data_IF_079712654745
#
_entry.id   IF_079712654745
#
_cell.length_a   1.000
_cell.length_b   1.000
_cell.length_c   1.000
_cell.angle_alpha   90.00
_cell.angle_beta   90.00
_cell.angle_gamma   90.00
#
_symmetry.space_group_name_H-M   'P 1'
#
loop_
_entity.id
_entity.type
_entity.pdbx_description
1 polymer ?
#
# COMPACT_ATOMS: atom_id res chain seq x y z
N UNK A 1 -4.43 -4.63 10.38
CA UNK A 1 -3.65 -5.00 9.29
C UNK A 1 -3.82 -3.33 8.92
N UNK A 2 -3.15 -2.82 8.08
CA UNK A 2 -3.12 -1.69 7.16
C UNK A 2 -3.58 -1.55 6.05
N UNK A 3 -4.26 -0.88 5.35
CA UNK A 3 -4.57 -0.91 3.41
C UNK A 3 -4.54 0.37 3.32
N UNK A 4 -2.78 0.41 2.47
CA UNK A 4 -1.86 1.42 1.97
C UNK A 4 -2.79 1.90 0.79
N UNK A 5 -3.15 3.09 0.06
CA UNK A 5 -3.90 3.60 -1.21
C UNK A 5 -2.78 4.20 -1.75
N UNK A 6 -1.97 3.93 -2.60
CA UNK A 6 -0.44 4.30 -2.75
C UNK A 6 -1.02 4.94 -4.44
N UNK A 7 -0.59 6.00 -5.10
CA UNK A 7 -0.85 6.88 -6.41
C UNK A 7 1.31 6.68 -6.99
N UNK A 8 1.06 5.93 -7.78
CA UNK A 8 2.12 5.98 -8.96
C UNK A 8 2.38 7.07 -9.97
N UNK A 9 3.32 8.00 -10.05
CA UNK A 9 3.58 9.11 -11.18
C UNK A 9 3.34 8.55 -12.52
N UNK A 10 3.11 7.24 -13.46
CA UNK A 10 2.49 6.55 -14.13
C UNK A 10 0.58 6.52 -14.25
N UNK A 11 -0.11 7.63 -13.22
CA UNK A 11 -0.89 7.63 -13.45
C UNK A 11 -1.86 6.50 -12.20
N UNK A 12 -1.17 5.36 -12.20
CA UNK A 12 -1.92 4.12 -11.58
C UNK A 12 -1.99 4.50 -10.02
N UNK A 13 -2.94 3.84 -9.47
CA UNK A 13 -3.16 3.68 -8.23
C UNK A 13 -3.93 2.32 -7.73
N UNK A 14 -2.82 1.82 -6.52
CA UNK A 14 -2.64 0.92 -5.80
C UNK A 14 -2.82 0.78 -4.83
N UNK A 15 -3.76 -0.49 -3.95
CA UNK A 15 -3.99 -0.41 -3.01
C UNK A 15 -3.08 -1.61 -2.04
N UNK A 16 -2.64 -1.70 -0.86
CA UNK A 16 -1.13 -2.65 -0.42
C UNK A 16 -1.73 -2.54 1.06
N UNK A 17 -1.68 -4.00 1.43
CA UNK A 17 -1.83 -4.76 2.40
C UNK A 17 -0.81 -4.75 3.05
N UNK A 18 -0.23 -3.71 4.41
CA UNK A 18 0.72 -3.85 4.90
C UNK A 18 0.61 -3.65 6.53
N UNK A 19 1.75 -3.86 7.57
CA UNK A 19 1.58 -3.40 9.07
C UNK A 19 2.02 -2.23 9.07
N UNK A 20 3.46 -1.84 8.04
CA UNK A 20 3.24 -0.54 8.13
C UNK A 20 3.58 0.06 6.75
N UNK A 21 4.14 1.11 6.32
CA UNK A 21 3.69 2.58 5.34
C UNK A 21 5.16 2.03 4.96
N UNK A 22 6.09 1.53 5.52
CA UNK A 22 7.71 1.25 5.16
C UNK A 22 7.51 0.02 3.89
N UNK A 23 6.73 -0.77 4.60
CA UNK A 23 6.06 -2.14 4.24
C UNK A 23 5.33 -1.93 3.12
N UNK A 24 4.51 -1.32 2.84
CA UNK A 24 3.71 -0.91 1.66
C UNK A 24 4.47 -0.76 0.80
N UNK A 25 5.38 0.50 0.58
CA UNK A 25 6.24 1.42 -0.37
C UNK A 25 7.31 0.07 -0.76
N UNK A 26 7.78 -0.69 -0.10
CA UNK A 26 9.02 -1.82 -0.23
C UNK A 26 7.76 -2.87 -1.15
N UNK A 27 6.45 -3.27 -1.03
CA UNK A 27 5.87 -3.87 -1.54
C UNK A 27 5.55 -3.13 -3.14
N UNK A 28 5.10 -2.20 -2.96
CA UNK A 28 4.97 -1.35 -4.12
C UNK A 28 5.82 -1.16 -5.53
N UNK A 29 7.06 -0.64 -4.93
CA UNK A 29 7.91 -0.60 -5.23
C UNK A 29 8.62 -1.99 -6.50
N UNK A 30 8.52 -3.13 -5.63
CA UNK A 30 8.60 -4.68 -6.09
C UNK A 30 7.50 -4.49 -7.27
N UNK A 31 6.44 -4.68 -6.69
CA UNK A 31 5.72 -4.98 -7.67
C UNK A 31 5.63 -4.01 -9.03
N UNK A 32 5.42 -3.27 -8.80
CA UNK A 32 5.55 -2.53 -10.18
C UNK A 32 6.99 -1.81 -10.62
N UNK A 33 7.65 -1.68 -10.30
CA UNK A 33 8.68 -1.51 -10.67
C UNK A 33 9.14 -0.05 -10.50
N UNK A 34 8.53 0.38 -10.13
CA UNK A 34 8.71 1.77 -9.54
C UNK A 34 9.80 2.20 -8.45
N UNK A 35 9.62 3.76 -8.49
CA UNK A 35 11.27 3.95 -7.97
C UNK A 35 10.89 4.94 -6.08
N UNK A 36 10.97 4.99 -4.95
CA UNK A 36 10.05 5.12 -4.40
C UNK A 36 9.49 6.98 -4.18
N UNK A 37 10.15 7.68 -4.87
CA UNK A 37 10.43 9.06 -5.55
C UNK A 37 8.85 9.31 -6.20
N UNK A 38 8.52 8.24 -6.84
CA UNK A 38 7.33 8.05 -7.89
C UNK A 38 5.88 7.61 -6.73
N UNK A 39 6.21 7.26 -5.85
CA UNK A 39 5.02 6.73 -4.92
C UNK A 39 4.32 7.89 -3.94
N UNK A 40 3.26 8.07 -4.28
CA UNK A 40 2.53 9.09 -3.02
C UNK A 40 1.95 8.34 -2.26
N UNK A 41 1.45 8.56 -1.03
CA UNK A 41 0.69 8.04 -0.46
C UNK A 41 -0.49 8.86 -0.22
N UNK A 42 -1.91 8.22 -0.51
CA UNK A 42 -2.93 8.88 -0.84
C UNK A 42 -4.16 8.70 0.55
N UNK A 43 -4.05 7.57 0.79
CA UNK A 43 -4.67 7.11 1.99
C UNK A 43 -4.26 6.41 2.47
N UNK A 44 -4.45 5.86 3.96
CA UNK A 44 -4.46 5.07 4.76
C UNK A 44 -5.52 4.36 5.91
N UNK A 45 -5.95 3.56 5.55
CA UNK A 45 -7.08 2.98 6.50
C UNK A 45 -7.02 1.58 6.91
N UNK A 46 -6.71 1.83 8.26
CA UNK A 46 -6.67 0.58 9.39
C UNK A 46 -7.80 -0.53 8.53
N UNK A 47 -7.26 -1.46 8.41
CA UNK A 47 -8.31 -2.84 8.08
C UNK A 47 -8.16 -3.90 9.90
N UNK A 48 -9.12 -3.44 10.56
CA UNK A 48 -9.51 -4.03 11.47
C UNK A 48 -10.02 -5.40 10.93
N UNK A 49 -9.00 -6.56 10.77
CA UNK A 49 -9.64 -7.51 9.70
C UNK A 49 -10.06 -8.46 11.19
N UNK A 50 -11.71 -8.10 11.41
CA UNK A 50 -12.54 -9.26 12.31
C UNK A 50 -12.14 -10.76 11.75
N UNK A 51 -11.11 -11.32 12.42
CA UNK A 51 -11.11 -12.67 12.36
C UNK A 51 -12.09 -13.64 12.89
N UNK A 52 -12.94 -13.86 11.75
CA UNK A 52 -13.93 -14.74 11.40
C UNK A 52 -13.16 -16.14 11.93
N UNK A 53 -12.96 -17.03 13.18
CA UNK A 53 -12.83 -17.98 13.45
C UNK A 53 -13.70 -18.64 13.61
N UNK A 54 -13.97 -19.73 12.33
CA UNK A 54 -15.15 -20.77 12.03
C UNK A 54 -14.50 -21.91 12.58
#
# INVERSE_FOLDING_TARGET
>A
MNEYTLKIANGRTIRVMAKSGGEAMKKAIKSEKCTPDEITVVSVREVHVYRRSN
#
